data_IF_894529413622
#
_entry.id   IF_894529413622
#
_cell.length_a   1.000
_cell.length_b   1.000
_cell.length_c   1.000
_cell.angle_alpha   90.00
_cell.angle_beta   90.00
_cell.angle_gamma   90.00
#
_symmetry.space_group_name_H-M   'P 1'
#
loop_
_entity.id
_entity.type
_entity.pdbx_description
1 polymer ?
#
# COMPACT_ATOMS: atom_id res chain seq x y z
N UNK A 1 10.53 17.99 -12.88
CA UNK A 1 11.01 17.47 -11.69
C UNK A 1 12.13 16.39 -11.76
N UNK A 2 12.66 16.23 -10.84
CA UNK A 2 14.13 15.23 -10.87
C UNK A 2 13.29 13.70 -10.55
N UNK A 3 13.54 13.09 -11.48
CA UNK A 3 12.76 11.58 -10.98
C UNK A 3 13.63 11.08 -9.49
N UNK A 4 14.70 11.28 -9.80
CA UNK A 4 15.75 10.97 -8.27
C UNK A 4 14.73 11.31 -7.29
N UNK A 5 14.58 12.27 -7.01
CA UNK A 5 13.63 13.62 -6.35
C UNK A 5 12.15 12.33 -5.90
N UNK A 6 11.92 12.27 -6.61
CA UNK A 6 10.31 11.28 -6.69
C UNK A 6 11.08 10.07 -5.94
N UNK A 7 11.63 9.30 -6.92
CA UNK A 7 12.14 8.00 -6.10
C UNK A 7 12.54 7.84 -4.71
N UNK A 8 13.63 8.82 -4.30
CA UNK A 8 13.68 9.17 -2.72
C UNK A 8 12.81 9.13 -2.04
N UNK A 9 11.24 9.92 -2.51
CA UNK A 9 10.21 10.23 -1.62
C UNK A 9 9.23 9.18 -1.14
N UNK A 10 9.37 8.76 -2.52
CA UNK A 10 8.25 7.03 -3.01
C UNK A 10 8.99 6.17 -1.42
N UNK A 11 10.38 6.25 -1.88
CA UNK A 11 10.94 4.73 -0.91
C UNK A 11 11.07 5.45 0.84
N UNK A 12 10.45 6.39 1.03
CA UNK A 12 10.60 7.13 2.58
C UNK A 12 9.08 6.75 2.74
N UNK A 13 7.73 7.26 1.55
CA UNK A 13 6.56 6.99 1.88
C UNK A 13 6.04 4.92 1.98
N UNK A 14 7.18 4.27 0.93
CA UNK A 14 6.72 2.65 1.38
C UNK A 14 7.28 2.25 2.77
N UNK A 15 8.22 2.98 3.21
CA UNK A 15 8.55 2.56 4.81
C UNK A 15 7.45 2.78 5.61
N UNK A 16 6.57 4.51 5.99
CA UNK A 16 5.63 4.77 6.46
C UNK A 16 4.50 3.53 5.90
N UNK A 17 4.10 3.52 4.97
CA UNK A 17 2.89 2.57 4.58
C UNK A 17 3.43 0.84 4.92
N UNK A 18 4.47 0.35 4.94
CA UNK A 18 4.76 -0.79 5.79
C UNK A 18 4.64 -0.73 6.81
N UNK A 19 5.55 0.13 7.91
CA UNK A 19 4.81 0.17 9.27
C UNK A 19 3.25 0.81 9.81
N UNK A 20 2.61 1.31 8.79
CA UNK A 20 0.74 1.15 8.99
C UNK A 20 0.03 -0.19 8.52
N UNK A 21 0.65 -1.21 7.51
CA UNK A 21 0.52 -2.49 7.53
C UNK A 21 0.90 -3.16 8.79
N UNK A 22 1.87 -3.37 8.89
CA UNK A 22 2.39 -4.07 10.43
C UNK A 22 1.41 -3.30 11.64
N UNK A 23 1.12 -2.18 11.65
CA UNK A 23 0.13 -1.93 13.07
C UNK A 23 -1.23 -2.34 12.87
N UNK A 24 -1.50 -1.82 11.58
CA UNK A 24 -3.19 -3.08 11.21
C UNK A 24 -3.08 -4.09 11.30
N UNK A 25 -2.16 -5.45 10.69
CA UNK A 25 -1.69 -6.29 11.33
C UNK A 25 -1.85 -6.62 12.66
N UNK A 26 -1.48 -6.07 13.70
CA UNK A 26 -1.35 -5.95 15.21
C UNK A 26 -2.67 -5.71 15.71
N UNK A 27 -3.24 -4.64 14.98
CA UNK A 27 -4.53 -4.28 15.49
C UNK A 27 -5.73 -5.49 15.27
N UNK A 28 -5.69 -6.02 13.83
CA UNK A 28 -6.43 -6.96 13.84
C UNK A 28 -6.22 -8.48 14.45
N UNK A 29 -4.85 -8.66 15.08
CA UNK A 29 -4.38 -9.81 15.99
C UNK A 29 -5.37 -9.61 17.18
N UNK A 30 -4.74 -8.14 17.55
CA UNK A 30 -5.77 -7.77 19.02
C UNK A 30 -7.18 -8.14 18.97
N UNK A 31 -7.62 -7.74 17.83
CA UNK A 31 -9.06 -7.77 18.09
C UNK A 31 -9.86 -9.18 17.58
N UNK A 32 -9.03 -10.25 16.97
CA UNK A 32 -9.63 -11.31 16.92
C UNK A 32 -9.04 -12.06 18.28
N UNK A 33 -7.83 -12.00 19.08
CA UNK A 33 -8.17 -12.20 20.52
C UNK A 33 -8.74 -11.99 21.62
N UNK A 34 -9.18 -10.92 21.28
CA UNK A 34 -10.52 -10.29 21.77
C UNK A 34 -11.80 -11.08 21.85
N UNK A 35 -11.98 -11.32 20.24
CA UNK A 35 -13.22 -12.48 20.13
C UNK A 35 -13.51 -13.70 19.94
N UNK A 36 -11.82 -14.07 21.08
CA UNK A 36 -11.54 -15.83 21.03
C UNK A 36 -11.35 -15.85 22.62
N UNK A 37 -11.65 -14.52 23.15
CA UNK A 37 -12.00 -14.81 24.95
C UNK A 37 -13.37 -14.81 25.31
N UNK A 38 -14.29 -13.46 24.22
CA UNK A 38 -15.56 -13.72 24.38
C UNK A 38 -15.88 -14.96 24.15
N UNK A 39 -15.78 -16.05 22.70
CA UNK A 39 -16.57 -17.13 22.66
C UNK A 39 -15.89 -18.38 24.39
N UNK A 40 -14.93 -18.35 24.29
CA UNK A 40 -14.41 -19.11 25.62
C UNK A 40 -15.16 -18.48 26.45
N UNK A 41 -15.73 -17.27 27.26
CA UNK A 41 -16.59 -16.84 28.43
C UNK A 41 -17.91 -17.31 27.67
N UNK A 42 -18.75 -17.12 26.72
CA UNK A 42 -19.73 -17.70 26.33
C UNK A 42 -19.88 -19.31 26.62
N UNK A 43 -18.55 -19.84 25.58
CA UNK A 43 -18.66 -21.63 25.49
C UNK A 43 -18.51 -21.74 27.30
N UNK A 44 -18.30 -21.20 28.45
CA UNK A 44 -17.96 -21.41 29.48
C UNK A 44 -19.61 -21.19 30.39
N UNK A 45 -20.31 -19.94 29.90
CA UNK A 45 -21.91 -19.69 30.10
C UNK A 45 -22.53 -20.96 30.13
N UNK A 46 -22.27 -20.94 28.46
CA UNK A 46 -23.42 -22.37 28.40
C UNK A 46 -23.01 -23.71 28.90
N UNK A 47 -22.09 -24.02 29.12
CA UNK A 47 -21.46 -25.37 29.66
C UNK A 47 -22.15 -25.27 31.20
N UNK A 48 -21.73 -24.06 32.24
CA UNK A 48 -22.22 -23.81 33.44
C UNK A 48 -24.11 -23.70 33.21
N UNK A 49 -24.49 -23.71 32.65
CA UNK A 49 -26.11 -23.44 32.55
C UNK A 49 -26.54 -24.58 32.20
N UNK A 50 -25.79 -25.80 31.42
CA UNK A 50 -25.94 -27.19 31.22
C UNK A 50 -25.96 -28.31 32.40
N UNK A 51 -25.02 -27.41 33.09
CA UNK A 51 -24.47 -28.07 34.44
C UNK A 51 -26.22 -28.62 35.58
N UNK A 52 -26.16 -29.65 36.09
CA UNK A 52 -27.50 -30.00 37.14
C UNK A 52 -27.09 -28.71 37.96
N UNK A 53 -28.42 -29.17 38.69
CA UNK A 53 -28.70 -27.33 39.77
C UNK A 53 -28.37 -28.51 40.88
N UNK A 54 -27.78 -27.43 41.71
CA UNK A 54 -27.16 -28.25 43.22
C UNK A 54 -28.43 -27.75 43.96
N UNK A 55 -28.99 -28.66 44.76
CA UNK A 55 -30.29 -28.51 45.93
C UNK A 55 -29.54 -28.10 46.99
N UNK A 56 -28.16 -27.44 46.89
CA UNK A 56 -27.31 -26.66 48.54
C UNK A 56 -27.86 -25.26 48.34
N UNK A 57 -28.62 -24.76 49.47
CA UNK A 57 -28.45 -23.48 49.24
C UNK A 57 -27.31 -22.35 49.72
N UNK A 58 -26.54 -22.47 49.71
CA UNK A 58 -25.29 -21.47 49.62
C UNK A 58 -24.66 -22.00 48.40
N UNK A 59 -24.47 -23.22 48.16
CA UNK A 59 -24.47 -23.15 46.28
C UNK A 59 -25.05 -22.52 45.25
N UNK A 60 -26.15 -22.39 45.86
CA UNK A 60 -27.33 -21.93 44.97
C UNK A 60 -27.44 -20.07 45.08
N UNK A 61 -26.70 -19.53 46.80
CA UNK A 61 -26.19 -18.48 46.47
C UNK A 61 -24.67 -18.02 45.87
N UNK A 62 -23.77 -19.17 45.73
CA UNK A 62 -22.71 -18.75 45.15
C UNK A 62 -22.77 -18.66 43.85
N UNK A 63 -23.41 -19.63 43.00
CA UNK A 63 -23.89 -20.21 41.56
C UNK A 63 -24.51 -18.52 40.90
N UNK A 64 -25.38 -18.16 41.79
CA UNK A 64 -26.27 -16.87 42.00
C UNK A 64 -25.22 -15.50 41.48
N UNK A 65 -24.34 -15.52 42.61
CA UNK A 65 -22.87 -14.38 42.53
C UNK A 65 -21.77 -14.64 41.32
N UNK A 66 -21.50 -15.77 41.13
CA UNK A 66 -20.47 -16.13 39.77
C UNK A 66 -21.63 -16.07 38.40
N UNK A 67 -22.96 -16.06 38.19
CA UNK A 67 -23.61 -15.92 36.45
C UNK A 67 -23.54 -14.00 37.13
N UNK A 68 -23.48 -13.52 37.76
CA UNK A 68 -23.31 -12.14 38.24
C UNK A 68 -21.99 -11.39 37.35
N UNK A 69 -21.19 -12.36 38.00
CA UNK A 69 -19.40 -12.03 37.55
C UNK A 69 -19.44 -12.16 36.09
N UNK A 70 -19.77 -13.56 35.28
CA UNK A 70 -19.67 -13.53 34.29
C UNK A 70 -20.25 -12.75 33.45
N UNK A 71 -21.27 -12.36 33.66
CA UNK A 71 -22.44 -11.16 33.06
C UNK A 71 -21.68 -10.01 32.92
N UNK A 72 -20.74 -9.43 34.03
CA UNK A 72 -20.24 -7.85 34.15
C UNK A 72 -18.97 -8.22 33.39
N UNK A 73 -18.50 -10.14 33.25
CA UNK A 73 -16.89 -10.19 32.21
C UNK A 73 -17.32 -10.03 30.89
N UNK A 74 -18.48 -10.64 30.31
CA UNK A 74 -18.82 -10.94 28.95
C UNK A 74 -19.11 -9.38 28.73
N UNK A 75 -20.05 -7.97 29.55
CA UNK A 75 -19.83 -7.03 28.98
C UNK A 75 -18.42 -6.22 28.94
N UNK A 76 -17.82 -6.48 29.88
CA UNK A 76 -16.71 -5.84 30.12
C UNK A 76 -15.36 -5.82 28.25
N UNK A 77 -15.65 -7.46 28.44
CA UNK A 77 -15.53 -7.49 27.16
C UNK A 77 -15.89 -7.53 25.61
N UNK A 78 -17.39 -7.51 25.72
CA UNK A 78 -17.77 -6.46 24.90
C UNK A 78 -17.37 -4.80 24.41
N UNK A 79 -17.10 -4.43 25.37
CA UNK A 79 -16.25 -3.12 25.32
C UNK A 79 -15.04 -3.01 25.34
N UNK A 80 -14.71 -4.07 25.44
CA UNK A 80 -12.96 -4.13 24.35
C UNK A 80 -13.12 -4.60 23.00
N UNK A 81 -14.10 -5.30 22.62
CA UNK A 81 -14.13 -5.60 21.29
C UNK A 81 -14.53 -4.08 20.70
N UNK A 82 -15.09 -3.47 21.30
CA UNK A 82 -15.54 -2.10 20.31
C UNK A 82 -14.29 -1.68 20.23
N UNK A 83 -13.93 -1.12 21.35
CA UNK A 83 -12.31 -0.64 21.14
C UNK A 83 -11.55 -0.98 20.23
N UNK A 84 -11.50 -2.36 20.25
CA UNK A 84 -10.08 -2.82 19.68
C UNK A 84 -10.72 -3.15 17.70
N UNK A 85 -12.05 -2.88 17.39
CA UNK A 85 -12.86 -2.58 16.07
C UNK A 85 -12.22 -1.03 15.70
N UNK A 86 -12.55 -0.26 17.04
CA UNK A 86 -12.06 1.41 16.53
C UNK A 86 -10.92 1.27 16.31
N UNK A 87 -10.03 1.16 16.81
CA UNK A 87 -8.55 0.88 16.89
C UNK A 87 -7.91 0.07 15.39
N UNK A 88 -9.19 -1.15 14.72
CA UNK A 88 -8.63 -1.70 13.49
C UNK A 88 -9.06 -0.44 12.43
N UNK A 89 -10.27 0.15 12.53
CA UNK A 89 -10.78 1.17 12.07
C UNK A 89 -9.81 2.28 11.51
N UNK A 90 -9.24 2.68 12.91
CA UNK A 90 -8.11 4.03 12.87
C UNK A 90 -6.77 3.39 12.05
N UNK A 91 -6.08 2.53 11.96
CA UNK A 91 -4.82 1.73 11.92
C UNK A 91 -5.34 1.70 10.26
N UNK A 92 -6.21 1.39 9.73
CA UNK A 92 -7.52 0.82 8.07
C UNK A 92 -6.77 1.97 7.87
N UNK A 93 -7.66 3.43 8.24
CA UNK A 93 -7.58 4.47 7.73
C UNK A 93 -6.07 5.25 7.39
N UNK A 94 -5.44 5.05 8.70
CA UNK A 94 -3.70 5.26 8.38
C UNK A 94 -3.33 4.72 6.73
N UNK A 95 -3.56 3.39 6.92
CA UNK A 95 -2.78 2.39 5.97
C UNK A 95 -3.48 3.01 4.42
N UNK A 96 -4.46 3.28 4.66
CA UNK A 96 -5.52 3.66 3.03
C UNK A 96 -5.19 4.93 2.66
N UNK A 97 -4.48 6.27 4.15
CA UNK A 97 -3.87 7.54 3.27
C UNK A 97 -2.07 6.99 2.69
N UNK A 98 -1.74 6.12 3.60
CA UNK A 98 -0.57 5.88 3.52
C UNK A 98 -0.04 5.19 1.78
N UNK A 99 -1.23 4.37 1.64
CA UNK A 99 -1.27 3.93 0.12
C UNK A 99 -1.70 4.73 -0.71
N UNK A 100 -2.48 5.41 -0.54
CA UNK A 100 -2.70 6.48 -1.59
C UNK A 100 -1.51 7.34 -1.80
N UNK A 101 -0.99 7.84 -1.00
CA UNK A 101 0.26 8.68 -1.14
C UNK A 101 1.39 8.03 -1.91
N UNK A 102 1.56 6.85 -1.90
CA UNK A 102 2.23 5.73 -2.62
C UNK A 102 2.04 5.89 -3.62
N UNK A 103 0.87 5.62 -4.33
CA UNK A 103 0.32 5.54 -5.58
C UNK A 103 0.23 6.61 -6.25
N UNK A 104 0.12 7.68 -5.75
CA UNK A 104 -0.28 9.21 -6.52
C UNK A 104 1.76 9.27 -6.49
N UNK A 105 2.35 9.03 -6.01
CA UNK A 105 3.99 9.46 -6.48
C UNK A 105 4.49 8.28 -7.41
N UNK A 106 3.70 7.31 -7.13
CA UNK A 106 4.30 5.81 -8.12
C UNK A 106 4.29 6.72 -9.55
N UNK A 107 2.61 6.87 -9.72
CA UNK A 107 2.43 7.74 -10.97
C UNK A 107 2.89 8.76 -11.09
N UNK A 108 3.19 9.94 -10.58
CA UNK A 108 4.02 11.07 -10.85
C UNK A 108 5.25 10.59 -11.16
N UNK A 109 6.11 9.58 -10.74
CA UNK A 109 7.15 9.07 -11.18
C UNK A 109 7.16 8.55 -12.51
N UNK A 110 6.43 7.76 -12.85
CA UNK A 110 6.26 6.90 -14.36
C UNK A 110 5.86 8.32 -15.18
N UNK A 111 4.76 9.29 -14.95
CA UNK A 111 5.10 10.52 -15.93
C UNK A 111 6.09 11.21 -16.17
N UNK A 112 6.66 11.41 -15.04
CA UNK A 112 8.03 12.18 -15.43
C UNK A 112 9.23 11.42 -15.86
N UNK A 113 9.05 10.13 -16.12
CA UNK A 113 10.10 9.22 -16.20
C UNK A 113 9.74 9.19 -18.06
N UNK A 114 8.30 9.19 -18.47
CA UNK A 114 8.03 8.85 -19.63
C UNK A 114 8.07 10.30 -20.96
N UNK A 115 8.06 11.69 -19.79
CA UNK A 115 8.57 12.70 -20.47
C UNK A 115 9.95 13.03 -20.46
N UNK A 116 11.04 12.71 -19.44
CA UNK A 116 12.28 12.47 -19.91
C UNK A 116 12.69 11.73 -21.10
N UNK A 117 12.22 11.10 -21.14
CA UNK A 117 12.38 9.64 -22.22
C UNK A 117 11.74 10.24 -23.94
N UNK A 118 10.86 10.75 -23.67
CA UNK A 118 10.41 11.15 -25.10
C UNK A 118 11.20 12.42 -25.21
N UNK A 119 11.98 13.16 -24.35
CA UNK A 119 12.56 14.40 -24.35
C UNK A 119 14.42 14.15 -24.96
N UNK A 120 14.63 13.17 -24.35
CA UNK A 120 15.38 11.97 -25.31
C UNK A 120 16.14 11.83 -25.96
N UNK A 121 14.29 11.16 -26.56
CA UNK A 121 14.36 10.81 -27.77
C UNK A 121 14.30 11.87 -29.31
N UNK A 122 13.36 12.76 -29.08
CA UNK A 122 13.30 14.37 -29.68
C UNK A 122 14.92 15.02 -29.98
N UNK A 123 15.60 14.87 -28.92
CA UNK A 123 17.08 14.98 -28.43
C UNK A 123 18.12 14.50 -29.71
N UNK A 124 18.14 13.09 -29.82
CA UNK A 124 18.63 12.03 -30.05
C UNK A 124 18.04 12.21 -32.26
N UNK A 125 17.01 12.49 -32.01
CA UNK A 125 16.58 12.21 -33.39
C UNK A 125 16.72 13.73 -34.34
N UNK A 126 17.03 14.72 -33.55
CA UNK A 126 17.90 15.54 -33.60
C UNK A 126 18.88 16.02 -34.18
N UNK A 127 19.91 15.61 -33.48
CA UNK A 127 20.87 14.89 -33.76
C UNK A 127 21.62 13.95 -34.96
N UNK A 128 20.44 13.16 -34.53
CA UNK A 128 20.72 12.68 -36.14
C UNK A 128 20.40 12.85 -37.00
N UNK A 129 19.33 13.65 -37.59
CA UNK A 129 18.73 14.46 -38.57
C UNK A 129 20.02 15.28 -38.65
N UNK A 130 20.41 15.80 -38.12
CA UNK A 130 21.74 16.99 -38.24
C UNK A 130 22.92 16.68 -38.59
N UNK A 131 23.17 15.10 -38.15
CA UNK A 131 24.12 14.48 -38.84
C UNK A 131 23.97 13.64 -40.00
N UNK A 132 23.06 13.42 -40.61
CA UNK A 132 22.61 12.68 -41.86
C UNK A 132 22.54 14.04 -42.74
N UNK A 133 21.92 15.03 -42.27
CA UNK A 133 22.19 16.71 -43.26
C UNK A 133 23.63 16.60 -43.20
N UNK A 134 24.69 16.78 -42.48
CA UNK A 134 25.94 16.98 -42.27
C UNK A 134 26.77 16.24 -43.91
N UNK A 135 26.74 14.46 -43.68
CA UNK A 135 27.07 14.09 -44.59
C UNK A 135 26.91 13.73 -45.91
N UNK A 136 25.71 14.23 -46.13
CA UNK A 136 24.50 14.24 -47.41
C UNK A 136 25.40 15.54 -47.90
N UNK A 137 25.74 16.68 -47.35
CA UNK A 137 25.98 17.92 -48.09
C UNK A 137 28.17 17.31 -48.62
N UNK A 138 28.45 16.50 -47.23
CA UNK A 138 30.12 16.17 -47.35
C UNK A 138 29.52 15.36 -48.90
N UNK A 139 28.89 14.61 -49.37
CA UNK A 139 29.08 13.58 -50.40
C UNK A 139 28.59 14.24 -52.04
N UNK A 140 28.44 15.47 -51.49
CA UNK A 140 27.76 16.18 -52.58
C UNK A 140 28.84 17.05 -53.94
N UNK A 141 30.37 17.15 -53.47
CA UNK A 141 31.51 17.93 -54.10
C UNK A 141 31.85 16.73 -55.68
N UNK A 142 31.16 15.71 -55.80
CA UNK A 142 31.61 14.92 -56.79
C UNK A 142 30.95 14.48 -57.91
N UNK A 143 29.57 14.97 -58.02
CA UNK A 143 28.53 14.66 -59.27
C UNK A 143 29.10 15.50 -60.14
N UNK A 144 29.52 16.85 -60.22
CA UNK A 144 29.57 17.87 -61.32
C UNK A 144 30.33 18.21 -62.15
N UNK A 145 31.30 17.46 -62.13
CA UNK A 145 32.29 17.06 -63.55
C UNK A 145 32.45 16.47 -64.17
N UNK A 146 30.97 15.86 -65.09
CA UNK A 146 31.01 14.95 -66.57
C UNK A 146 31.98 16.19 -67.59
N UNK A 147 33.19 16.34 -67.69
CA UNK A 147 33.67 16.35 -68.98
C UNK A 147 32.27 16.67 -70.18
N UNK A 148 32.67 17.98 -70.53
CA UNK A 148 32.22 18.20 -72.14
C UNK A 148 33.80 18.64 -73.00
N UNK A 149 34.54 18.08 -73.43
CA UNK A 149 35.32 18.10 -74.13
C UNK A 149 34.84 18.67 -75.70
N UNK A 150 34.90 20.03 -75.72
CA UNK A 150 34.49 20.69 -77.28
C UNK A 150 35.91 20.39 -77.98
N UNK A 151 36.44 19.58 -78.60
CA UNK A 151 37.62 19.93 -79.75
C UNK A 151 36.65 19.70 -81.06
N UNK A 152 37.42 20.00 -82.25
CA UNK A 152 36.56 20.40 -83.20
C UNK A 152 35.26 19.95 -83.75
N UNK A 153 34.71 20.70 -85.21
CA UNK A 153 35.88 21.80 -85.82
C UNK A 153 35.44 23.04 -86.51
#
# INVERSE_FOLDING_TARGET
MNPQRIERLLRIRQIGETEATRELGERIAQLNAAEAQREQLETFQQEYLAASMPQDPNTLKWLAGMRQKLREALEQQALRIQAAESQVETAREQWLEHHRDCMSLEKLLERTRAEDQRHQARRQQVEQDMWATRQAFAREPESGERTVNWQES
#
